data_IF_004688190971
#
_entry.id   IF_004688190971
#
_cell.length_a   1.000
_cell.length_b   1.000
_cell.length_c   1.000
_cell.angle_alpha   90.00
_cell.angle_beta   90.00
_cell.angle_gamma   90.00
#
_symmetry.space_group_name_H-M   'P 1'
#
loop_
_entity.id
_entity.type
_entity.pdbx_description
1 polymer ?
#
# COMPACT_ATOMS: atom_id res chain seq x y z
N UNK A 1 3.91 -17.62 27.74
CA UNK A 1 4.42 -17.26 26.37
C UNK A 1 2.32 -16.84 25.84
N UNK A 2 2.75 -15.64 25.57
CA UNK A 2 1.79 -14.80 24.93
C UNK A 2 2.41 -13.83 24.12
N UNK A 3 0.93 -13.41 22.99
CA UNK A 3 1.13 -12.66 21.85
C UNK A 3 0.52 -11.17 21.91
N UNK A 4 0.72 -10.11 21.84
CA UNK A 4 0.66 -8.89 22.27
C UNK A 4 0.09 -8.34 20.89
N UNK A 5 -1.28 -7.48 20.77
CA UNK A 5 -1.58 -6.53 19.70
C UNK A 5 -1.93 -5.56 20.58
N UNK A 6 -1.15 -4.61 19.55
CA UNK A 6 -0.56 -2.83 19.66
C UNK A 6 -1.38 -2.63 18.16
N UNK A 7 -2.70 -2.08 18.27
CA UNK A 7 -3.09 -1.55 17.03
C UNK A 7 -4.33 -0.65 17.22
N UNK A 8 -4.47 0.32 16.35
CA UNK A 8 -5.30 1.38 16.59
C UNK A 8 -7.13 0.79 16.77
N UNK A 9 -7.95 1.23 17.29
CA UNK A 9 -8.83 0.91 17.57
C UNK A 9 -9.49 0.96 16.30
N UNK A 10 -9.29 1.84 15.22
CA UNK A 10 -9.46 1.77 13.99
C UNK A 10 -9.57 0.42 13.27
N UNK A 11 -8.63 -0.18 13.30
CA UNK A 11 -8.16 -1.51 12.98
C UNK A 11 -8.53 -2.40 14.04
N UNK A 12 -9.42 -2.66 14.79
CA UNK A 12 -10.18 -3.19 15.70
C UNK A 12 -9.49 -4.72 16.29
N UNK A 13 -8.65 -4.15 17.04
CA UNK A 13 -7.86 -5.09 17.89
C UNK A 13 -8.56 -6.61 18.27
N UNK A 14 -9.68 -6.11 18.99
CA UNK A 14 -10.23 -7.21 19.23
C UNK A 14 -10.96 -8.23 18.26
N UNK A 15 -11.68 -8.09 17.33
CA UNK A 15 -11.78 -8.39 16.49
C UNK A 15 -10.23 -9.57 15.51
N UNK A 16 -9.69 -9.18 15.62
CA UNK A 16 -8.26 -10.18 15.48
C UNK A 16 -7.90 -10.76 16.92
N UNK A 17 -8.24 -10.35 17.88
CA UNK A 17 -8.25 -11.66 18.75
C UNK A 17 -8.73 -12.60 18.71
N UNK A 18 -10.15 -12.03 18.38
CA UNK A 18 -10.88 -13.13 18.53
C UNK A 18 -11.13 -13.90 17.45
N UNK A 19 -10.58 -13.85 16.28
CA UNK A 19 -10.42 -15.09 15.12
C UNK A 19 -9.07 -15.99 15.26
N UNK A 20 -8.17 -14.91 16.07
CA UNK A 20 -6.76 -16.39 16.46
C UNK A 20 -7.43 -16.68 17.46
N UNK A 21 -8.16 -16.57 18.62
CA UNK A 21 -8.77 -17.65 19.53
C UNK A 21 -10.04 -18.62 18.95
N UNK A 22 -10.32 -18.53 17.80
CA UNK A 22 -11.19 -19.29 16.92
C UNK A 22 -10.29 -20.73 16.50
N UNK A 23 -9.06 -20.23 16.01
CA UNK A 23 -8.05 -20.92 15.44
C UNK A 23 -7.34 -21.78 16.74
N UNK A 24 -6.66 -20.98 17.66
CA UNK A 24 -6.19 -21.59 18.64
C UNK A 24 -7.29 -21.21 20.13
N UNK A 25 -8.02 -21.70 20.69
CA UNK A 25 -8.54 -21.64 22.10
C UNK A 25 -7.80 -21.31 23.44
N UNK A 26 -6.64 -21.70 23.05
CA UNK A 26 -5.23 -21.96 24.04
C UNK A 26 -4.36 -21.06 24.26
N UNK A 27 -4.32 -19.81 22.98
CA UNK A 27 -3.61 -19.08 22.62
C UNK A 27 -3.85 -18.08 23.94
N UNK A 28 -2.56 -17.44 24.57
CA UNK A 28 -2.57 -16.73 25.23
C UNK A 28 -2.57 -15.04 24.42
N UNK A 29 -3.54 -14.29 24.58
CA UNK A 29 -2.81 -12.83 23.55
C UNK A 29 -3.33 -11.60 24.78
N UNK A 30 -2.55 -10.80 24.58
CA UNK A 30 -2.60 -9.53 25.53
C UNK A 30 -2.90 -8.14 24.56
N UNK A 31 -3.85 -7.68 24.73
CA UNK A 31 -4.61 -6.57 24.00
C UNK A 31 -4.82 -5.29 24.50
N UNK A 32 -3.86 -4.47 24.01
CA UNK A 32 -3.08 -3.16 24.45
C UNK A 32 -1.73 -3.23 25.05
N UNK A 33 -1.21 -2.14 25.08
CA UNK A 33 0.25 -2.39 25.62
C UNK A 33 0.12 -2.11 27.63
N UNK A 34 -1.16 -1.40 27.73
CA UNK A 34 -1.11 -1.38 29.18
C UNK A 34 -2.05 -2.39 29.72
N UNK A 35 -2.56 -3.56 29.49
CA UNK A 35 -3.33 -4.53 29.75
C UNK A 35 -1.83 -5.45 30.16
N UNK A 36 -0.74 -5.46 29.28
CA UNK A 36 0.05 -6.57 29.70
C UNK A 36 0.60 -6.31 31.35
N UNK A 37 0.37 -7.70 32.02
CA UNK A 37 1.04 -8.17 33.15
C UNK A 37 2.42 -8.39 33.58
N UNK A 38 2.78 -8.89 32.38
CA UNK A 38 4.00 -9.64 32.20
C UNK A 38 4.71 -9.49 31.30
N UNK A 39 5.67 -8.51 31.06
CA UNK A 39 6.19 -8.27 29.48
C UNK A 39 7.21 -9.17 29.72
N UNK A 40 7.50 -10.36 30.30
CA UNK A 40 8.53 -11.38 29.63
C UNK A 40 7.77 -12.59 29.32
N UNK A 41 6.71 -12.58 29.46
CA UNK A 41 5.93 -13.56 28.78
C UNK A 41 5.57 -13.52 27.24
N UNK A 42 5.19 -12.14 27.23
CA UNK A 42 5.40 -11.44 25.57
C UNK A 42 6.49 -11.96 24.29
N UNK A 43 5.89 -13.00 23.76
CA UNK A 43 6.58 -13.48 22.55
C UNK A 43 6.57 -13.51 21.23
N UNK A 44 6.08 -12.25 21.02
CA UNK A 44 5.35 -12.29 19.72
C UNK A 44 4.44 -10.99 19.84
N UNK A 45 4.52 -9.89 18.77
CA UNK A 45 3.72 -9.21 18.94
C UNK A 45 3.92 -8.66 17.38
N UNK A 46 1.75 -8.24 17.51
CA UNK A 46 1.18 -7.40 16.18
C UNK A 46 0.96 -5.95 16.40
N UNK A 47 1.94 -5.39 15.58
CA UNK A 47 1.63 -3.68 15.90
C UNK A 47 1.71 -2.72 14.63
N UNK A 48 1.00 -2.04 14.76
CA UNK A 48 0.43 -1.09 13.70
C UNK A 48 0.18 0.51 14.44
N UNK A 49 1.37 1.45 14.23
CA UNK A 49 1.07 3.10 14.48
C UNK A 49 1.05 3.21 16.10
N UNK A 50 2.12 2.58 17.13
CA UNK A 50 2.66 2.22 18.17
C UNK A 50 3.58 3.47 18.42
N UNK A 51 3.52 3.64 19.73
CA UNK A 51 4.71 4.85 20.63
C UNK A 51 5.94 3.81 19.89
N UNK A 52 7.01 4.87 19.56
CA UNK A 52 8.67 4.54 19.35
C UNK A 52 9.10 3.44 21.02
N UNK A 53 10.10 2.91 20.75
CA UNK A 53 10.18 2.03 21.46
C UNK A 53 9.81 1.35 22.46
N UNK A 54 8.33 1.15 22.51
CA UNK A 54 7.77 0.54 23.52
C UNK A 54 7.81 -1.33 22.73
N UNK A 55 8.53 -1.74 21.76
CA UNK A 55 9.09 -2.97 22.12
C UNK A 55 9.94 -3.24 22.61
N UNK A 56 10.99 -2.49 23.09
CA UNK A 56 11.60 -2.77 23.96
C UNK A 56 11.63 -3.09 25.74
N UNK A 57 10.26 -2.52 25.95
CA UNK A 57 9.78 -3.15 27.44
C UNK A 57 9.43 -5.10 27.19
N UNK A 58 9.33 -5.54 25.73
CA UNK A 58 9.31 -7.16 25.87
C UNK A 58 10.80 -7.91 25.64
N UNK A 59 11.89 -8.44 26.75
CA UNK A 59 12.21 -8.69 26.43
C UNK A 59 13.00 -10.54 25.97
N UNK A 60 11.67 -10.85 25.58
CA UNK A 60 11.91 -12.24 25.38
C UNK A 60 10.98 -12.22 23.75
N UNK A 61 10.71 -11.00 23.13
CA UNK A 61 10.54 -10.80 22.28
C UNK A 61 11.17 -12.05 20.65
N UNK A 62 10.63 -12.77 20.00
CA UNK A 62 11.21 -13.70 19.09
C UNK A 62 11.07 -13.51 17.51
N UNK A 63 10.02 -12.26 17.31
CA UNK A 63 8.98 -11.96 16.04
C UNK A 63 8.29 -10.75 16.55
N UNK A 64 8.14 -9.48 15.67
CA UNK A 64 7.27 -8.67 15.02
C UNK A 64 7.05 -8.22 14.02
N UNK A 65 5.30 -8.42 13.91
CA UNK A 65 4.58 -8.87 13.06
C UNK A 65 3.79 -6.89 12.39
N UNK A 66 3.96 -6.71 11.28
CA UNK A 66 3.44 -5.34 10.97
C UNK A 66 2.47 -6.06 10.62
N UNK A 67 1.21 -5.46 10.95
CA UNK A 67 -0.31 -5.24 10.79
C UNK A 67 -0.48 -4.89 8.95
N UNK A 68 0.10 -4.83 8.03
CA UNK A 68 -0.19 -4.90 6.93
C UNK A 68 1.07 -5.31 5.88
N UNK A 69 0.82 -4.78 4.98
CA UNK A 69 1.81 -4.86 3.83
C UNK A 69 2.65 -4.52 3.80
N UNK A 70 3.39 -3.46 4.45
CA UNK A 70 4.02 -2.61 4.60
C UNK A 70 4.75 -2.63 6.18
N UNK A 71 5.95 -2.45 5.90
CA UNK A 71 6.86 -2.63 6.94
C UNK A 71 7.13 -1.21 7.59
N UNK A 72 7.11 -0.20 6.73
CA UNK A 72 7.99 1.19 6.75
C UNK A 72 7.25 2.09 8.30
N UNK A 73 6.29 1.53 8.65
CA UNK A 73 5.96 2.10 10.15
C UNK A 73 7.03 1.64 11.33
N UNK A 74 7.52 0.10 11.06
CA UNK A 74 8.27 -0.54 12.37
C UNK A 74 9.61 -0.14 11.78
N UNK A 75 10.21 -0.05 10.42
CA UNK A 75 11.68 0.47 10.28
C UNK A 75 11.66 2.11 10.42
N UNK A 76 10.79 2.84 10.65
CA UNK A 76 10.60 4.18 11.34
C UNK A 76 10.96 3.85 13.05
N UNK A 77 10.78 3.28 13.55
CA UNK A 77 11.05 2.82 15.21
C UNK A 77 13.00 2.82 15.05
N UNK A 78 13.20 4.39 15.71
CA UNK A 78 14.82 4.15 16.09
C UNK A 78 15.25 3.14 17.45
N UNK A 79 13.83 2.74 17.35
CA UNK A 79 14.13 1.77 18.88
C UNK A 79 13.76 0.34 18.99
N UNK A 80 13.79 -0.04 17.08
CA UNK A 80 13.59 -1.85 17.22
C UNK A 80 14.33 -2.17 18.53
N UNK A 81 14.09 -3.43 18.85
CA UNK A 81 15.04 -4.45 19.89
C UNK A 81 15.94 -4.99 18.92
N UNK A 82 17.28 -5.31 19.55
CA UNK A 82 18.58 -5.50 18.50
C UNK A 82 17.85 -7.24 17.92
N UNK A 83 17.95 -7.86 16.80
CA UNK A 83 18.41 -9.12 16.26
C UNK A 83 16.88 -9.73 16.45
N UNK A 84 16.07 -9.34 16.60
CA UNK A 84 14.36 -9.21 16.78
C UNK A 84 13.92 -9.23 15.24
N UNK A 85 13.45 -10.40 14.62
CA UNK A 85 13.19 -10.67 13.13
C UNK A 85 11.67 -9.84 13.19
N UNK A 86 11.43 -9.03 11.84
CA UNK A 86 10.39 -8.30 11.54
C UNK A 86 10.04 -9.40 10.62
N UNK A 87 8.48 -9.14 10.42
CA UNK A 87 7.43 -9.84 8.88
C UNK A 87 6.39 -9.06 9.19
N UNK A 88 5.65 -9.37 7.74
CA UNK A 88 4.75 -8.95 7.34
C UNK A 88 3.90 -9.64 6.72
N UNK A 89 2.42 -8.83 6.34
CA UNK A 89 1.30 -9.56 6.04
C UNK A 89 1.40 -9.87 4.21
N UNK A 90 1.17 -10.88 3.87
CA UNK A 90 1.07 -10.83 2.30
C UNK A 90 -0.36 -12.21 2.62
N UNK A 91 -1.50 -11.44 1.69
CA UNK A 91 -2.91 -12.20 1.80
C UNK A 91 -3.50 -11.92 0.71
N UNK A 92 -4.04 -12.99 -0.05
CA UNK A 92 -4.87 -12.77 -1.24
C UNK A 92 -6.00 -11.85 -1.08
N UNK A 93 -6.46 -11.99 0.23
CA UNK A 93 -8.08 -10.90 0.01
C UNK A 93 -7.25 -9.43 0.01
N UNK A 94 -6.46 -8.82 0.50
CA UNK A 94 -5.65 -7.60 -0.05
C UNK A 94 -5.57 -7.58 -1.23
N UNK A 95 -5.06 -8.52 -2.12
CA UNK A 95 -4.13 -8.57 -3.21
C UNK A 95 -5.78 -8.49 -4.21
N UNK A 96 -6.87 -9.04 -3.99
CA UNK A 96 -8.04 -8.73 -4.56
C UNK A 96 -8.64 -7.24 -4.10
N UNK A 97 -8.48 -7.11 -3.25
CA UNK A 97 -9.17 -5.76 -3.20
C UNK A 97 -8.07 -4.46 -3.00
N UNK A 98 -7.03 -4.46 -3.24
CA UNK A 98 -6.04 -3.95 -4.15
C UNK A 98 -6.20 -3.80 -5.34
N UNK A 99 -6.58 -4.83 -6.05
CA UNK A 99 -6.87 -5.14 -7.56
C UNK A 99 -8.39 -4.30 -7.99
N UNK A 100 -9.52 -4.62 -6.88
CA UNK A 100 -10.21 -4.23 -7.49
C UNK A 100 -10.51 -2.43 -7.13
N UNK A 101 -9.83 -1.70 -6.36
CA UNK A 101 -9.79 -0.79 -6.15
C UNK A 101 -9.43 -0.09 -7.22
N UNK A 102 -8.15 -0.26 -7.69
CA UNK A 102 -7.53 0.26 -8.85
C UNK A 102 -8.12 -0.15 -9.82
N UNK A 103 -8.58 -1.21 -10.28
CA UNK A 103 -9.66 -1.20 -11.47
C UNK A 103 -10.60 0.00 -11.64
N UNK A 104 -11.25 0.05 -10.61
CA UNK A 104 -12.37 0.60 -10.34
C UNK A 104 -12.16 2.63 -10.90
N UNK A 105 -10.73 2.59 -10.08
CA UNK A 105 -10.32 3.79 -10.21
C UNK A 105 -10.05 4.38 -11.78
N UNK A 106 -9.61 3.13 -12.60
CA UNK A 106 -9.07 3.62 -13.72
C UNK A 106 -9.81 3.30 -14.62
N UNK A 107 -11.16 2.66 -14.43
CA UNK A 107 -12.30 3.05 -15.32
C UNK A 107 -13.23 3.49 -15.20
N UNK A 108 -13.38 4.22 -13.88
CA UNK A 108 -14.21 5.56 -13.48
C UNK A 108 -13.23 6.47 -14.46
N UNK A 109 -12.09 6.79 -14.41
CA UNK A 109 -11.09 8.07 -15.06
C UNK A 109 -11.53 7.44 -16.93
N UNK A 110 -11.92 6.60 -17.46
CA UNK A 110 -11.46 6.04 -18.32
C UNK A 110 -13.02 6.22 -19.18
N UNK A 111 -13.96 6.16 -17.91
CA UNK A 111 -15.16 6.53 -18.91
C UNK A 111 -16.27 7.70 -18.40
N UNK A 112 -15.18 8.34 -17.34
CA UNK A 112 -15.27 9.98 -16.85
C UNK A 112 -16.90 9.83 -16.19
N UNK A 113 -16.71 9.07 -15.20
CA UNK A 113 -17.90 8.68 -14.53
C UNK A 113 -17.93 9.57 -13.51
N UNK A 114 -16.89 10.36 -13.09
CA UNK A 114 -16.79 11.39 -12.20
C UNK A 114 -17.21 12.59 -12.51
N UNK A 115 -16.94 12.91 -13.74
CA UNK A 115 -17.48 14.75 -14.46
C UNK A 115 -18.84 14.03 -14.55
N UNK A 116 -19.71 12.76 -14.96
CA UNK A 116 -20.94 12.28 -15.17
C UNK A 116 -21.64 12.50 -14.13
N UNK A 117 -21.06 12.34 -13.07
CA UNK A 117 -21.95 12.23 -11.35
C UNK A 117 -21.80 14.10 -11.01
N UNK A 118 -20.78 14.82 -11.26
CA UNK A 118 -20.47 15.77 -10.69
C UNK A 118 -21.64 17.16 -11.70
N UNK A 119 -21.76 16.96 -12.97
CA UNK A 119 -22.78 17.47 -14.24
C UNK A 119 -24.27 17.14 -14.09
N UNK A 120 -25.12 17.54 -13.40
CA UNK A 120 -26.50 17.68 -13.50
C UNK A 120 -26.79 18.09 -15.05
N UNK A 121 -26.08 18.96 -15.51
CA UNK A 121 -26.53 19.45 -16.98
C UNK A 121 -25.88 18.40 -18.20
N UNK A 122 -26.72 17.84 -18.72
CA UNK A 122 -26.97 17.09 -19.09
C UNK A 122 -25.86 17.15 -21.13
N UNK A 123 -25.10 16.66 -20.91
CA UNK A 123 -24.05 16.66 -22.39
C UNK A 123 -24.55 15.83 -23.14
N UNK A 124 -25.43 15.99 -24.29
CA UNK A 124 -25.79 15.41 -25.48
C UNK A 124 -25.55 13.91 -25.28
N UNK A 125 -27.07 13.18 -25.44
CA UNK A 125 -27.42 12.24 -25.15
C UNK A 125 -27.06 11.08 -26.66
N UNK A 126 -26.47 10.00 -26.40
CA UNK A 126 -25.88 9.32 -27.50
C UNK A 126 -24.34 9.61 -27.64
N UNK A 127 -23.49 10.25 -26.82
CA UNK A 127 -21.85 10.27 -27.23
C UNK A 127 -21.29 9.27 -25.97
N UNK A 128 -20.48 8.28 -27.08
CA UNK A 128 -19.78 7.59 -26.19
C UNK A 128 -18.51 8.40 -25.73
N UNK A 129 -18.48 8.35 -24.12
CA UNK A 129 -16.96 8.99 -23.42
C UNK A 129 -16.21 7.76 -23.08
N UNK A 130 -15.31 7.69 -23.77
CA UNK A 130 -13.98 7.08 -23.20
C UNK A 130 -12.59 7.81 -23.74
N UNK A 131 -12.34 7.96 -22.01
CA UNK A 131 -10.72 8.33 -22.72
C UNK A 131 -9.81 7.20 -23.22
N UNK A 132 -8.83 7.73 -24.39
CA UNK A 132 -8.12 6.67 -25.24
C UNK A 132 -6.76 6.82 -24.01
N UNK A 133 -6.02 5.80 -24.41
CA UNK A 133 -5.22 5.11 -24.26
C UNK A 133 -5.64 3.42 -23.20
N UNK A 134 -4.52 3.21 -23.10
CA UNK A 134 -4.52 1.57 -23.20
C UNK A 134 -3.09 0.93 -22.13
N UNK A 135 -2.05 1.81 -21.82
CA UNK A 135 -0.67 1.54 -21.25
C UNK A 135 -1.08 1.73 -19.86
N UNK A 136 -0.85 0.54 -18.99
CA UNK A 136 -1.32 1.10 -17.98
C UNK A 136 0.22 0.37 -17.23
N UNK A 137 0.83 1.70 -16.37
CA UNK A 137 2.61 1.23 -15.90
C UNK A 137 2.53 1.06 -14.45
N UNK A 138 2.87 -0.12 -13.76
CA UNK A 138 2.84 -0.11 -12.63
C UNK A 138 3.78 -0.04 -11.98
N UNK A 139 4.01 0.90 -10.78
CA UNK A 139 5.93 1.25 -9.88
C UNK A 139 5.55 0.34 -8.77
N UNK A 140 6.65 -1.06 -8.91
CA UNK A 140 6.45 -1.59 -7.93
C UNK A 140 5.42 -3.09 -8.05
N UNK A 141 6.57 -3.87 -8.83
CA UNK A 141 6.04 -5.15 -9.24
C UNK A 141 6.19 -6.30 -8.10
N UNK A 142 6.02 -6.13 -6.91
CA UNK A 142 5.90 -6.88 -5.43
C UNK A 142 4.47 -7.51 -5.73
N UNK A 143 4.07 -8.11 -4.59
CA UNK A 143 2.78 -9.38 -4.36
C UNK A 143 1.79 -8.32 -5.09
N UNK A 144 1.37 -6.99 -4.24
CA UNK A 144 -0.16 -6.32 -5.31
C UNK A 144 0.61 -5.81 -6.70
N UNK A 145 1.23 -5.46 -6.85
CA UNK A 145 1.54 -4.78 -8.28
C UNK A 145 1.48 -6.07 -9.15
N UNK A 146 1.84 -7.38 -9.15
CA UNK A 146 1.55 -8.76 -9.62
C UNK A 146 0.01 -9.03 -9.98
N UNK A 147 -0.36 -9.06 -8.64
CA UNK A 147 -1.67 -9.06 -9.06
C UNK A 147 -2.71 -8.15 -9.42
N UNK A 148 -2.69 -6.88 -9.23
CA UNK A 148 -2.79 -6.20 -10.09
C UNK A 148 -2.78 -6.16 -11.61
N UNK A 149 -1.42 -6.49 -11.72
CA UNK A 149 -1.13 -6.61 -13.74
C UNK A 149 -1.99 -7.38 -13.95
N UNK A 150 -2.31 -9.08 -13.34
CA UNK A 150 -3.02 -9.62 -13.95
C UNK A 150 -4.41 -9.47 -14.34
N UNK A 151 -4.97 -8.66 -13.10
CA UNK A 151 -6.61 -8.10 -13.59
C UNK A 151 -6.09 -6.91 -15.11
N UNK A 152 -5.54 -6.27 -14.83
CA UNK A 152 -5.43 -5.33 -16.50
C UNK A 152 -4.83 -6.55 -17.53
N UNK A 153 -4.60 -7.09 -17.25
CA UNK A 153 -4.31 -8.18 -18.69
C UNK A 153 -5.49 -8.64 -19.41
N UNK A 154 -6.32 -9.08 -18.09
CA UNK A 154 -7.63 -9.59 -18.67
C UNK A 154 -8.77 -9.25 -19.56
N UNK A 155 -8.47 -7.56 -18.64
CA UNK A 155 -9.40 -6.39 -18.91
C UNK A 155 -8.70 -5.71 -20.29
N UNK A 156 -7.81 -6.37 -20.81
CA UNK A 156 -6.92 -6.21 -22.28
C UNK A 156 -6.15 -4.75 -22.34
N UNK A 157 -5.87 -4.12 -21.10
CA UNK A 157 -4.87 -3.54 -20.78
C UNK A 157 -3.33 -3.78 -21.21
N UNK A 158 -2.50 -2.94 -22.03
CA UNK A 158 -1.29 -3.27 -22.15
C UNK A 158 -0.62 -2.46 -20.99
N UNK A 159 0.07 -3.70 -20.47
CA UNK A 159 0.45 -3.18 -18.91
C UNK A 159 2.11 -3.80 -18.92
N UNK A 160 2.43 -2.53 -18.61
CA UNK A 160 4.24 -2.40 -17.91
C UNK A 160 4.42 -2.37 -16.55
N UNK A 161 5.79 -2.86 -16.47
CA UNK A 161 5.61 -2.37 -14.47
C UNK A 161 7.44 -2.13 -14.88
N UNK A 162 7.57 -1.39 -13.50
CA UNK A 162 9.01 -1.01 -13.08
C UNK A 162 9.43 -1.50 -11.54
N UNK A 163 9.99 -1.82 -11.78
CA UNK A 163 11.19 -2.29 -10.21
C UNK A 163 12.39 -2.35 -9.96
N UNK A 164 12.91 -2.29 -8.80
CA UNK A 164 14.20 -1.68 -8.72
C UNK A 164 15.33 -3.17 -8.88
N UNK A 165 14.99 -4.25 -8.91
CA UNK A 165 15.74 -5.79 -9.75
C UNK A 165 14.83 -6.19 -10.82
N UNK A 166 15.24 -6.53 -11.97
CA UNK A 166 14.34 -6.78 -13.25
C UNK A 166 13.65 -8.08 -13.15
N UNK A 167 12.38 -8.27 -13.19
CA UNK A 167 11.79 -9.03 -13.15
C UNK A 167 10.53 -9.80 -13.78
N UNK A 168 10.35 -10.94 -14.21
CA UNK A 168 9.31 -11.36 -15.63
C UNK A 168 8.14 -11.81 -14.95
N UNK A 169 7.30 -11.35 -15.52
CA UNK A 169 6.06 -11.12 -14.85
C UNK A 169 5.26 -11.70 -16.46
N UNK A 170 4.62 -12.91 -16.17
CA UNK A 170 4.02 -12.80 -17.59
C UNK A 170 2.86 -11.82 -18.31
N UNK A 171 3.03 -11.01 -19.43
CA UNK A 171 2.23 -10.52 -20.08
C UNK A 171 2.58 -9.08 -20.14
N UNK A 172 3.42 -8.51 -18.96
CA UNK A 172 3.67 -7.47 -18.42
C UNK A 172 5.40 -7.31 -18.92
N UNK A 173 5.52 -6.20 -19.88
CA UNK A 173 6.48 -5.20 -20.23
C UNK A 173 7.35 -5.01 -18.78
N UNK A 174 8.59 -5.57 -18.60
CA UNK A 174 9.02 -5.31 -16.92
C UNK A 174 9.73 -4.27 -17.69
N UNK A 175 10.30 -3.12 -17.06
CA UNK A 175 11.80 -1.94 -16.74
C UNK A 175 12.07 -2.03 -15.64
N UNK A 176 13.45 -1.52 -15.00
CA UNK A 176 14.13 -1.44 -13.97
C UNK A 176 15.16 -0.50 -14.27
N UNK A 177 15.87 0.10 -13.10
CA UNK A 177 16.72 1.11 -13.12
C UNK A 177 15.97 2.25 -13.82
N UNK A 178 16.84 3.49 -13.68
CA UNK A 178 16.54 5.01 -14.52
C UNK A 178 16.23 5.56 -15.72
N UNK A 179 16.88 4.03 -16.51
CA UNK A 179 16.68 4.30 -17.53
C UNK A 179 15.28 3.52 -18.18
N UNK A 180 15.05 2.54 -17.65
CA UNK A 180 13.60 2.04 -17.55
C UNK A 180 12.94 2.21 -17.36
N UNK A 181 12.76 3.23 -16.16
CA UNK A 181 11.56 4.48 -15.18
C UNK A 181 11.32 5.24 -16.57
N UNK A 182 12.27 5.84 -17.49
CA UNK A 182 11.96 6.85 -18.33
C UNK A 182 11.07 6.49 -19.38
N UNK A 183 11.54 5.27 -19.85
CA UNK A 183 11.15 4.84 -20.71
C UNK A 183 9.98 4.48 -20.73
N UNK A 184 9.66 3.47 -19.64
CA UNK A 184 8.62 3.29 -19.31
C UNK A 184 6.95 3.80 -19.00
N UNK A 185 7.58 5.59 -18.62
CA UNK A 185 6.75 6.89 -18.45
C UNK A 185 6.07 7.42 -19.65
N UNK A 186 6.97 7.12 -20.57
CA UNK A 186 7.30 8.19 -22.13
C UNK A 186 5.54 7.02 -22.63
N UNK A 187 5.50 6.24 -22.39
CA UNK A 187 4.30 5.24 -22.80
C UNK A 187 3.16 5.18 -22.18
N UNK A 188 3.39 5.57 -21.07
CA UNK A 188 2.24 5.54 -19.89
C UNK A 188 1.14 6.42 -20.08
N UNK A 189 -0.37 5.91 -19.88
CA UNK A 189 -1.30 6.40 -19.88
C UNK A 189 -2.07 6.69 -18.29
N UNK A 190 -1.99 5.49 -17.56
CA UNK A 190 -2.34 5.00 -16.66
C UNK A 190 -0.75 4.81 -15.59
N UNK A 191 -0.48 5.69 -14.78
CA UNK A 191 0.76 5.19 -13.79
C UNK A 191 0.07 5.02 -12.13
N UNK A 192 -0.06 3.67 -11.63
CA UNK A 192 0.05 3.41 -10.38
C UNK A 192 1.05 3.29 -9.49
N UNK A 193 1.34 3.64 -8.36
CA UNK A 193 2.55 3.54 -7.56
C UNK A 193 1.57 2.64 -6.39
N UNK A 194 2.53 1.43 -6.51
CA UNK A 194 2.47 0.41 -5.18
C UNK A 194 3.75 0.63 -4.77
N UNK A 195 4.51 1.45 -4.70
CA UNK A 195 6.09 0.95 -4.17
C UNK A 195 5.93 1.41 -2.44
N UNK A 196 7.08 0.34 -1.76
CA UNK A 196 7.40 0.61 -0.45
C UNK A 196 7.81 2.58 -0.28
N UNK A 197 7.79 2.91 0.80
CA UNK A 197 8.34 3.64 1.42
C UNK A 197 10.08 3.44 1.76
N UNK A 198 11.21 3.94 0.85
CA UNK A 198 12.74 3.56 0.87
C UNK A 198 13.21 5.06 0.26
N UNK A 199 14.40 5.18 1.19
CA UNK A 199 15.28 6.66 0.45
C UNK A 199 15.60 6.45 -0.98
N UNK A 200 15.19 5.56 -1.98
CA UNK A 200 15.09 5.96 -3.26
C UNK A 200 13.99 6.27 -3.69
N UNK A 201 12.88 5.73 -3.27
CA UNK A 201 11.36 6.00 -3.72
C UNK A 201 10.92 6.95 -3.32
N UNK A 202 11.76 7.59 -1.87
CA UNK A 202 11.14 9.13 -1.44
C UNK A 202 11.37 9.74 -2.76
N UNK A 203 10.17 10.74 -2.73
CA UNK A 203 10.30 11.72 -3.28
C UNK A 203 10.81 11.70 -4.94
N UNK A 204 10.35 10.16 -5.17
CA UNK A 204 10.48 9.68 -6.80
C UNK A 204 9.35 10.08 -7.98
N UNK A 205 7.98 10.48 -7.40
CA UNK A 205 7.27 11.14 -8.19
C UNK A 205 7.30 13.00 -8.00
N UNK A 206 7.92 13.66 -8.28
CA UNK A 206 8.56 14.66 -8.71
C UNK A 206 8.01 15.30 -9.59
N UNK A 207 8.42 16.71 -10.33
CA UNK A 207 7.98 17.22 -11.68
C UNK A 207 8.85 16.98 -12.63
N UNK A 208 10.56 16.27 -12.34
CA UNK A 208 10.97 15.94 -13.70
C UNK A 208 10.51 14.53 -13.91
N UNK A 209 9.94 13.64 -12.59
CA UNK A 209 9.34 11.97 -13.03
C UNK A 209 8.42 12.27 -13.67
N UNK A 210 7.07 12.95 -13.42
CA UNK A 210 6.15 12.92 -13.84
C UNK A 210 5.63 13.84 -15.08
N UNK A 211 6.50 14.98 -15.19
CA UNK A 211 6.91 15.32 -16.86
C UNK A 211 7.33 14.39 -18.26
N UNK A 212 7.80 13.37 -17.53
CA UNK A 212 7.80 12.09 -18.92
C UNK A 212 6.86 11.19 -19.10
N UNK A 213 5.74 11.23 -18.21
CA UNK A 213 4.28 10.88 -18.32
C UNK A 213 3.80 11.44 -20.15
N UNK A 214 3.23 10.89 -20.27
CA UNK A 214 2.15 11.32 -22.10
C UNK A 214 1.59 12.46 -21.32
N UNK A 215 1.29 13.78 -22.11
CA UNK A 215 0.28 14.39 -21.83
C UNK A 215 -0.89 14.14 -21.83
N UNK A 216 -1.78 14.18 -20.47
CA UNK A 216 -3.24 13.36 -20.57
C UNK A 216 -3.22 12.18 -19.67
N UNK A 217 -1.97 12.16 -19.53
CA UNK A 217 -1.71 10.49 -18.32
C UNK A 217 -2.52 10.86 -16.77
N UNK A 218 -2.92 10.11 -16.00
CA UNK A 218 -3.74 9.75 -14.86
C UNK A 218 -2.93 9.37 -13.95
N UNK A 219 -2.45 9.56 -12.87
CA UNK A 219 -1.82 8.80 -11.41
C UNK A 219 -2.24 8.60 -10.65
N UNK A 220 -2.10 7.23 -9.87
CA UNK A 220 -3.09 6.67 -8.92
C UNK A 220 -1.93 6.18 -7.83
N UNK A 221 -1.78 6.98 -6.56
CA UNK A 221 -1.29 6.46 -5.83
C UNK A 221 -1.46 6.03 -4.64
N UNK A 222 -1.51 4.79 -4.75
CA UNK A 222 -2.00 3.55 -3.21
C UNK A 222 -0.97 2.72 -2.79
N UNK A 223 1.05 3.32 -2.58
CA UNK A 223 1.89 2.99 -2.01
C UNK A 223 1.76 3.43 -0.66
N UNK A 224 2.95 4.73 -0.70
CA UNK A 224 2.90 5.73 -0.05
C UNK A 224 2.80 7.17 -0.16
N UNK A 225 2.72 8.33 0.97
CA UNK A 225 2.31 9.36 -0.07
C UNK A 225 3.71 10.15 0.01
N UNK A 226 4.78 9.98 0.83
CA UNK A 226 6.01 10.33 0.74
C UNK A 226 6.88 9.98 -0.50
N UNK A 227 6.24 8.94 -1.09
CA UNK A 227 6.90 8.78 -3.03
C UNK A 227 6.68 9.90 -3.78
N UNK A 228 5.29 10.98 -3.12
CA UNK A 228 4.87 11.73 -3.97
C UNK A 228 5.81 13.37 -3.49
N UNK A 229 5.97 14.12 -3.95
CA UNK A 229 6.05 15.96 -3.81
C UNK A 229 5.08 16.13 -4.41
N UNK A 230 4.18 16.59 -3.29
CA UNK A 230 2.77 16.99 -3.14
C UNK A 230 2.62 18.42 -4.03
N UNK A 231 3.51 19.47 -3.57
CA UNK A 231 3.73 20.61 -4.06
C UNK A 231 4.23 20.80 -5.90
N UNK A 232 4.98 19.49 -6.23
CA UNK A 232 4.57 19.53 -7.94
C UNK A 232 3.74 18.58 -8.85
N UNK A 233 2.55 18.62 -8.26
CA UNK A 233 1.89 17.37 -8.30
C UNK A 233 0.09 18.74 -9.13
N UNK A 234 -0.24 19.85 -8.07
CA UNK A 234 -1.27 20.93 -8.53
C UNK A 234 -0.76 21.76 -10.00
N UNK A 235 0.47 21.90 -10.41
CA UNK A 235 0.64 22.68 -11.16
C UNK A 235 0.63 21.46 -12.68
N UNK A 236 0.73 20.20 -12.65
CA UNK A 236 0.82 19.70 -13.83
C UNK A 236 -0.49 19.22 -14.18
N UNK A 237 -1.12 19.33 -13.09
CA UNK A 237 -2.65 18.79 -13.15
C UNK A 237 -3.69 20.54 -13.74
N UNK A 238 -3.06 21.53 -13.25
CA UNK A 238 -3.52 22.88 -13.86
C UNK A 238 -3.39 22.99 -15.65
N UNK A 239 -2.11 22.64 -15.76
CA UNK A 239 -1.22 22.68 -17.24
C UNK A 239 -1.83 21.87 -18.16
N UNK A 240 -2.48 20.81 -17.40
CA UNK A 240 -3.39 19.70 -18.32
C UNK A 240 -2.34 18.57 -18.61
N UNK A 241 -1.01 18.83 -17.99
CA UNK A 241 0.04 17.63 -18.17
C UNK A 241 -0.73 16.34 -17.76
N UNK A 242 -0.82 16.28 -16.68
CA UNK A 242 -2.03 15.42 -16.16
C UNK A 242 -3.03 15.52 -16.25
N UNK A 243 -4.36 14.56 -16.48
CA UNK A 243 -5.60 14.58 -16.84
C UNK A 243 -6.18 14.76 -15.08
N UNK A 244 -5.51 14.12 -14.48
CA UNK A 244 -5.94 13.94 -13.04
C UNK A 244 -5.72 13.32 -12.08
N UNK A 245 -5.46 12.99 -10.68
CA UNK A 245 -4.58 12.20 -9.89
C UNK A 245 -5.89 11.31 -8.92
N UNK A 246 -5.70 9.83 -8.38
CA UNK A 246 -6.13 9.48 -7.35
C UNK A 246 -5.28 8.95 -6.29
N UNK A 247 -5.35 10.08 -5.06
CA UNK A 247 -4.82 9.53 -3.92
C UNK A 247 -5.27 8.89 -2.94
N UNK A 248 -4.89 7.85 -2.78
CA UNK A 248 -5.18 6.88 -1.38
C UNK A 248 -4.42 7.32 -0.31
N UNK A 249 -3.30 7.93 -0.31
CA UNK A 249 -1.87 8.00 0.67
C UNK A 249 -1.48 9.79 0.45
N UNK A 250 -1.17 9.97 1.46
CA UNK A 250 -0.56 11.20 1.99
C UNK A 250 0.72 11.10 2.89
N UNK A 251 1.47 12.82 2.36
CA UNK A 251 2.96 12.64 3.11
C UNK A 251 2.43 13.05 4.59
N UNK A 252 1.63 13.89 5.18
CA UNK A 252 0.79 13.30 6.25
C UNK A 252 -0.73 13.13 6.53
N UNK A 253 -1.21 12.10 7.31
CA UNK A 253 -2.35 11.57 7.68
C UNK A 253 -2.68 11.47 8.72
N UNK A 254 -3.93 11.71 9.08
CA UNK A 254 -4.66 12.37 7.92
C UNK A 254 -4.60 13.46 7.67
N UNK A 255 -5.46 13.51 6.08
CA UNK A 255 -4.58 14.89 4.94
C UNK A 255 -5.50 15.92 5.96
N UNK A 256 -5.10 16.92 5.77
CA UNK A 256 -5.64 18.08 6.79
C UNK A 256 -6.92 18.74 5.94
N UNK A 257 -8.02 19.04 6.52
CA UNK A 257 -8.81 19.72 5.95
C UNK A 257 -8.62 20.87 4.93
N UNK A 258 -7.89 21.87 5.38
CA UNK A 258 -7.66 22.85 4.56
C UNK A 258 -6.60 22.64 3.48
N UNK A 259 -6.21 21.23 3.65
CA UNK A 259 -5.34 20.52 2.25
C UNK A 259 -5.63 21.34 0.86
N UNK A 260 -4.95 21.84 -0.04
CA UNK A 260 -5.14 22.14 -1.49
C UNK A 260 -5.67 20.66 -2.30
N UNK A 261 -5.19 19.74 -2.19
CA UNK A 261 -6.06 18.42 -3.08
C UNK A 261 -7.42 18.06 -2.73
N UNK A 262 -7.96 18.49 -1.69
CA UNK A 262 -9.13 18.69 -1.38
C UNK A 262 -10.30 19.24 -2.01
N UNK A 263 -9.86 21.08 -2.42
CA UNK A 263 -10.49 21.51 -3.34
C UNK A 263 -10.14 21.50 -4.86
N UNK A 264 -8.95 20.87 -5.19
CA UNK A 264 -8.95 20.40 -6.63
C UNK A 264 -9.72 19.57 -7.45
N UNK A 265 -10.37 20.22 -8.51
CA UNK A 265 -11.72 19.82 -9.17
C UNK A 265 -11.02 17.97 -9.51
N UNK A 266 -9.68 18.22 -9.72
CA UNK A 266 -9.16 16.94 -10.91
C UNK A 266 -8.10 15.59 -10.00
N UNK A 267 -8.49 15.81 -8.64
CA UNK A 267 -8.24 14.74 -7.41
C UNK A 267 -9.39 14.38 -7.19
N UNK A 268 -8.85 12.81 -7.33
CA UNK A 268 -9.80 11.68 -5.99
C UNK A 268 -8.88 11.67 -4.63
N UNK A 269 -9.97 12.06 -3.73
CA UNK A 269 -9.27 11.58 -2.55
C UNK A 269 -9.90 10.23 -1.93
N UNK A 270 -9.13 9.04 -1.16
CA UNK A 270 -9.59 8.53 -0.49
C UNK A 270 -9.04 8.04 0.76
N UNK A 271 -9.00 7.59 1.69
CA UNK A 271 -9.19 7.82 2.78
C UNK A 271 -8.00 6.42 3.28
N UNK A 272 -7.10 6.21 2.46
CA UNK A 272 -5.98 5.05 2.97
C UNK A 272 -7.02 3.94 3.47
N UNK A 273 -7.80 3.66 2.31
CA UNK A 273 -8.30 2.22 2.40
C UNK A 273 -8.55 1.69 0.78
N UNK A 274 -7.48 1.88 -0.32
CA UNK A 274 -7.52 1.06 -0.96
C UNK A 274 -7.45 -0.41 -0.95
N UNK A 275 -7.01 -0.82 -0.04
CA UNK A 275 -7.07 -2.28 0.51
C UNK A 275 -7.06 -2.41 2.37
N UNK A 276 -7.24 -3.49 2.73
CA UNK A 276 -7.58 -3.60 3.96
C UNK A 276 -6.89 -4.98 4.20
N UNK A 277 -6.92 -5.13 5.70
CA UNK A 277 -6.57 -6.46 6.37
C UNK A 277 -7.60 -6.71 7.26
N UNK A 278 -8.50 -7.60 6.38
CA UNK A 278 -9.67 -8.32 7.34
C UNK A 278 -9.12 -9.35 8.26
N UNK A 279 -9.56 -8.81 9.93
CA UNK A 279 -8.56 -9.82 10.55
C UNK A 279 -9.05 -11.17 10.67
N UNK A 280 -9.86 -11.99 9.67
CA UNK A 280 -10.22 -13.27 9.49
C UNK A 280 -9.29 -14.02 8.40
N UNK A 281 -8.89 -13.11 7.57
CA UNK A 281 -7.88 -13.13 6.34
C UNK A 281 -6.30 -13.98 6.88
N UNK A 282 -6.07 -12.36 7.48
CA UNK A 282 -4.58 -12.97 8.14
C UNK A 282 -3.96 -13.21 9.28
N UNK A 283 -5.30 -13.83 10.25
CA UNK A 283 -5.47 -14.65 11.77
C UNK A 283 -4.33 -15.90 11.36
N UNK A 284 -4.71 -16.20 10.62
CA UNK A 284 -3.82 -17.85 10.61
C UNK A 284 -2.66 -17.77 9.94
N UNK A 285 -1.90 -16.36 9.10
CA UNK A 285 -0.68 -16.10 8.83
C UNK A 285 -0.16 -15.73 10.31
N UNK A 286 -0.91 -14.56 10.85
CA UNK A 286 0.28 -14.47 12.18
C UNK A 286 0.29 -15.29 13.36
N UNK A 287 -0.58 -16.37 13.56
CA UNK A 287 -0.50 -17.76 14.47
C UNK A 287 0.17 -18.41 13.40
N UNK A 288 0.70 -18.69 12.68
CA UNK A 288 1.71 -19.89 12.13
C UNK A 288 3.12 -19.04 12.13
N UNK A 289 3.40 -17.71 11.94
CA UNK A 289 4.21 -17.24 12.14
C UNK A 289 4.59 -16.82 14.02
N UNK A 290 3.39 -16.82 14.68
CA UNK A 290 3.55 -17.24 16.02
C UNK A 290 4.25 -18.30 16.72
N UNK A 291 3.39 -19.62 16.18
CA UNK A 291 4.24 -20.79 16.70
C UNK A 291 5.67 -21.06 15.92
N UNK A 292 6.27 -20.23 14.60
CA UNK A 292 7.20 -20.70 14.22
C UNK A 292 7.92 -19.73 14.45
N UNK A 293 7.71 -18.57 15.32
CA UNK A 293 9.03 -17.61 16.18
C UNK A 293 9.17 -18.63 17.77
N UNK A 294 8.24 -19.21 18.22
CA UNK A 294 8.02 -19.54 19.16
C UNK A 294 8.61 -21.10 19.49
N UNK A 295 8.66 -21.52 18.38
CA UNK A 295 9.87 -23.02 18.13
C UNK A 295 11.14 -23.10 17.36
N UNK A 296 11.03 -21.46 16.84
CA UNK A 296 12.66 -21.30 16.54
C UNK A 296 12.68 -22.09 14.73
N UNK A 297 11.43 -21.86 14.43
CA UNK A 297 11.16 -22.42 12.56
C UNK A 297 11.45 -21.15 11.93
N UNK A 298 12.16 -21.16 10.47
CA UNK A 298 11.74 -20.19 9.78
C UNK A 298 10.68 -19.12 9.72
N UNK A 299 10.47 -17.77 9.95
CA UNK A 299 9.66 -17.31 10.00
C UNK A 299 9.10 -17.21 8.36
N UNK A 300 7.62 -16.88 8.11
CA UNK A 300 6.94 -16.43 6.88
C UNK A 300 7.24 -14.78 6.20
N UNK A 301 7.57 -14.63 5.12
CA UNK A 301 7.63 -12.75 5.05
C UNK A 301 8.41 -12.20 5.80
N UNK A 302 9.85 -12.75 6.04
CA UNK A 302 10.59 -11.65 6.31
C UNK A 302 10.66 -10.22 5.41
N UNK A 303 11.11 -9.28 6.71
CA UNK A 303 11.61 -8.00 6.14
C UNK A 303 12.76 -8.28 6.05
N UNK A 304 12.95 -7.77 4.46
CA UNK A 304 14.78 -7.25 4.28
C UNK A 304 15.04 -5.84 4.95
N UNK A 305 15.43 -5.82 6.12
CA UNK A 305 16.15 -4.78 6.42
C UNK A 305 16.94 -3.96 5.69
N UNK A 306 18.10 -4.68 4.90
CA UNK A 306 18.76 -3.54 4.14
C UNK A 306 17.81 -3.15 2.57
N UNK A 307 16.52 -3.95 2.46
CA UNK A 307 16.25 -3.67 1.87
C UNK A 307 14.79 -2.75 2.01
N UNK A 308 14.41 -2.44 3.31
CA UNK A 308 13.43 -1.87 3.59
C UNK A 308 11.81 -2.00 3.52
N UNK A 309 11.77 -3.48 3.05
CA UNK A 309 10.49 -3.90 2.89
C UNK A 309 10.59 -5.20 2.89
#
# INVERSE_FOLDING_TARGET
MSLLITLPESMKPLALGTELLKLDPDLKIEIGSEEVQNPAEVEFAVVWNYPEGLLLNYPNLKAISSYGHGADGLLADSKLPDGVPLVRLTDETMAEWMSEYLLAVVLLQRRQLLQHAKNSDFIAWGIASRQPGNQLSILGLGYLGQAAAKVFLKMGFDVSGWSRTPKQVEGVSSFSGNDGLTEMLKKTDYLVNLLPLTTETTDLLNSETLSKLKRGAYLINVGRGQTLVEEDLIPLLDEGHLSGACLDVFRTEPLAEEHPFRKHKKILITPHNSSSTPANSVAPQILENYKRAVSGRQLLNLVDLARGY
#
